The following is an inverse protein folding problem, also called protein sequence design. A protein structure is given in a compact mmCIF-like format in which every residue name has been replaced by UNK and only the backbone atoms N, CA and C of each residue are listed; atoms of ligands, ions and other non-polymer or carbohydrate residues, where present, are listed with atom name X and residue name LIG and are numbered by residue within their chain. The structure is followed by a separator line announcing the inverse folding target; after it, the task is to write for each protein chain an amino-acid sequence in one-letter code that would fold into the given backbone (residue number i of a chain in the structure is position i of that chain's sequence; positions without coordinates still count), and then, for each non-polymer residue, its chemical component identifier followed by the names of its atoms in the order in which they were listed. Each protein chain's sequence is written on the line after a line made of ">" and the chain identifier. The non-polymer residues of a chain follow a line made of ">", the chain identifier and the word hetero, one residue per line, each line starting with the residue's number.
data_IF_824827426872
#
_entry.id   IF_824827426872
#
_cell.length_a   1.000
_cell.length_b   1.000
_cell.length_c   1.000
_cell.angle_alpha   90.00
_cell.angle_beta   90.00
_cell.angle_gamma   90.00
#
_symmetry.space_group_name_H-M   'P 1'
#
loop_
_entity.id
_entity.type
_entity.pdbx_description
1 polymer ?
#
# COMPACT_ATOMS: atom_id res chain seq x y z
N UNK A 1 -18.39 17.55 15.21
CA UNK A 1 -17.26 17.59 13.92
C UNK A 1 -15.52 17.18 14.87
N UNK A 2 -14.96 15.87 14.31
CA UNK A 2 -13.71 15.85 14.88
C UNK A 2 -12.72 16.48 14.70
N UNK A 3 -11.90 17.27 15.26
CA UNK A 3 -11.04 18.27 14.60
C UNK A 3 -9.77 17.74 14.71
N UNK A 4 -8.67 18.21 13.18
CA UNK A 4 -7.43 17.36 13.20
C UNK A 4 -6.25 18.26 13.81
N UNK A 5 -5.56 17.38 14.51
CA UNK A 5 -4.75 17.86 15.68
C UNK A 5 -3.34 17.33 14.41
N UNK A 6 -2.60 18.45 14.44
CA UNK A 6 -1.41 18.51 13.68
C UNK A 6 -0.45 18.91 14.60
N UNK A 7 0.86 18.87 14.28
CA UNK A 7 1.93 19.09 15.28
C UNK A 7 3.31 19.28 14.73
N UNK A 8 3.02 18.66 13.09
CA UNK A 8 4.48 18.38 12.55
C UNK A 8 5.49 20.04 12.20
N UNK A 9 4.47 20.95 12.03
CA UNK A 9 5.13 22.40 12.13
C UNK A 9 5.49 22.89 13.33
N UNK A 10 5.21 22.44 13.82
CA UNK A 10 5.57 23.09 15.62
C UNK A 10 6.98 22.10 15.59
N UNK A 11 6.60 20.60 15.98
CA UNK A 11 7.62 20.01 15.79
C UNK A 11 9.19 20.23 14.85
N UNK A 12 9.21 20.40 14.13
CA UNK A 12 9.91 20.70 13.06
C UNK A 12 10.50 21.85 12.95
N UNK A 13 9.62 23.40 12.83
CA UNK A 13 10.31 24.11 12.66
C UNK A 13 9.66 25.35 13.78
N UNK A 14 8.83 25.00 14.72
CA UNK A 14 8.37 25.94 15.90
C UNK A 14 9.74 26.80 16.53
N UNK A 15 11.09 26.33 16.79
CA UNK A 15 11.62 27.46 17.21
C UNK A 15 12.31 28.54 16.14
N UNK A 16 12.17 27.77 14.35
CA UNK A 16 12.82 28.52 13.63
C UNK A 16 11.98 29.48 12.77
N UNK A 17 10.79 28.98 13.05
CA UNK A 17 9.30 29.77 12.06
C UNK A 17 8.39 29.65 12.56
N UNK A 18 7.73 30.14 13.78
CA UNK A 18 6.60 30.35 14.98
C UNK A 18 5.30 30.47 14.40
N UNK A 19 5.54 31.30 13.56
CA UNK A 19 4.67 31.83 12.87
C UNK A 19 3.95 30.74 11.74
N UNK A 20 4.52 30.27 10.40
CA UNK A 20 4.43 29.36 9.48
C UNK A 20 4.23 28.07 10.85
N UNK A 21 4.38 27.45 11.72
CA UNK A 21 3.84 26.34 12.37
C UNK A 21 3.01 26.73 12.71
N UNK A 22 2.27 27.82 13.18
CA UNK A 22 1.11 27.64 13.78
C UNK A 22 -0.21 27.99 12.52
N UNK A 23 0.39 28.51 11.50
CA UNK A 23 -0.57 28.84 10.32
C UNK A 23 -0.68 26.64 9.27
N UNK A 24 0.66 26.32 9.94
CA UNK A 24 0.13 24.69 9.22
C UNK A 24 -0.54 24.21 10.18
N UNK A 25 0.06 24.33 11.50
CA UNK A 25 -0.99 23.19 12.19
C UNK A 25 -2.31 23.66 12.47
N UNK A 26 -2.73 24.94 12.85
CA UNK A 26 -3.79 25.33 13.44
C UNK A 26 -4.90 25.59 12.40
N UNK A 27 -4.37 26.46 11.07
CA UNK A 27 -5.39 26.97 10.49
C UNK A 27 -5.47 25.89 9.60
N UNK A 28 -4.52 25.70 8.36
CA UNK A 28 -4.22 24.72 7.34
C UNK A 28 -5.08 23.09 8.19
N UNK A 29 -4.56 22.41 8.82
CA UNK A 29 -5.37 21.36 9.56
C UNK A 29 -6.21 21.33 10.01
N UNK A 30 -6.11 22.30 11.15
CA UNK A 30 -6.81 21.98 12.37
C UNK A 30 -8.30 23.23 11.90
N UNK A 31 -8.39 23.88 10.92
CA UNK A 31 -9.56 24.52 10.98
C UNK A 31 -9.82 24.23 9.23
N UNK A 32 -9.30 24.34 8.12
CA UNK A 32 -8.87 24.11 6.79
C UNK A 32 -9.30 22.70 6.86
N UNK A 33 -8.55 21.49 6.85
CA UNK A 33 -9.04 20.42 6.67
C UNK A 33 -10.15 19.91 7.80
N UNK A 34 -10.35 20.07 8.98
CA UNK A 34 -11.27 19.86 9.23
C UNK A 34 -12.75 19.95 9.61
N UNK A 35 -12.91 21.05 8.10
CA UNK A 35 -14.57 20.92 7.21
C UNK A 35 -14.52 20.10 6.88
N UNK A 36 -14.76 18.64 7.14
CA UNK A 36 -15.33 17.21 6.47
C UNK A 36 -16.83 17.25 5.87
N UNK A 37 -17.72 17.98 6.54
CA UNK A 37 -19.18 18.33 6.44
C UNK A 37 -18.72 19.22 5.05
N UNK A 38 -17.72 19.66 4.37
CA UNK A 38 -18.03 20.63 3.26
C UNK A 38 -17.61 19.65 2.09
N UNK A 39 -15.89 19.62 2.44
CA UNK A 39 -15.35 18.47 1.68
C UNK A 39 -14.32 17.47 2.42
N UNK A 40 -15.15 16.27 2.06
CA UNK A 40 -14.48 14.76 2.81
C UNK A 40 -12.77 14.82 2.83
N UNK A 41 -12.15 14.40 4.22
CA UNK A 41 -10.77 14.28 4.39
C UNK A 41 -10.34 13.24 2.39
N UNK A 42 -10.94 12.55 2.04
CA UNK A 42 -10.46 11.45 1.25
C UNK A 42 -10.23 12.23 0.06
N UNK A 43 -11.66 13.62 -0.45
CA UNK A 43 -11.88 14.32 -1.91
C UNK A 43 -10.56 15.23 -1.31
N UNK A 44 -10.28 15.73 -0.32
CA UNK A 44 -9.21 16.67 -0.11
C UNK A 44 -7.94 15.96 -0.17
N UNK A 45 -7.78 14.90 0.44
CA UNK A 45 -6.40 14.47 -0.27
C UNK A 45 -6.05 14.06 -1.75
N UNK A 46 -7.18 13.91 -2.50
CA UNK A 46 -7.70 13.39 -4.01
C UNK A 46 -6.94 15.06 -4.43
N UNK A 47 -7.66 16.06 -4.22
CA UNK A 47 -6.94 17.59 -4.81
C UNK A 47 -5.79 17.97 -4.51
N UNK A 48 -5.30 17.03 -3.48
CA UNK A 48 -4.06 17.87 -2.75
C UNK A 48 -2.91 17.02 -3.47
N UNK A 49 -3.41 15.74 -3.69
CA UNK A 49 -2.22 14.69 -4.22
C UNK A 49 -1.61 15.50 -5.54
N UNK A 50 -3.03 15.33 -6.47
CA UNK A 50 -3.01 16.11 -8.02
C UNK A 50 -2.46 17.26 -7.85
N UNK A 51 -2.90 18.11 -6.97
CA UNK A 51 -2.36 19.61 -6.96
C UNK A 51 -0.88 19.30 -6.89
N UNK A 52 -0.24 19.20 -6.50
CA UNK A 52 1.33 18.98 -5.76
C UNK A 52 1.90 18.10 -7.23
N UNK A 53 1.26 16.68 -7.60
CA UNK A 53 2.03 16.33 -8.83
C UNK A 53 1.95 17.54 -10.17
N UNK A 54 1.20 17.77 -10.35
CA UNK A 54 0.69 18.81 -11.63
C UNK A 54 1.53 19.91 -11.24
N UNK A 55 2.00 20.18 -10.36
CA UNK A 55 3.39 21.55 -10.26
C UNK A 55 4.44 20.82 -10.40
N UNK A 56 4.49 19.42 -10.28
CA UNK A 56 5.95 18.42 -10.62
C UNK A 56 6.65 18.39 -8.93
N UNK A 57 6.06 18.66 -7.53
CA UNK A 57 6.27 18.23 -6.29
C UNK A 57 6.04 17.16 -6.27
N UNK A 58 7.41 16.03 -6.44
CA UNK A 58 7.57 14.98 -6.36
C UNK A 58 8.55 14.45 -5.12
N UNK A 59 8.94 14.80 -4.45
CA UNK A 59 9.77 14.83 -3.41
C UNK A 59 8.56 13.94 -1.76
N UNK A 60 9.19 14.36 -0.53
CA UNK A 60 8.84 13.62 0.86
C UNK A 60 7.36 14.50 1.14
N UNK A 61 6.89 15.74 0.24
CA UNK A 61 5.65 16.31 0.48
C UNK A 61 4.88 15.46 -0.01
N UNK A 62 4.94 15.05 -1.57
CA UNK A 62 3.99 14.28 -1.94
C UNK A 62 4.09 12.77 -1.55
N UNK A 63 5.06 12.36 -0.79
CA UNK A 63 5.29 11.16 0.17
C UNK A 63 3.81 11.38 1.16
N UNK A 64 4.56 12.17 1.95
CA UNK A 64 3.38 12.80 3.08
C UNK A 64 1.62 12.50 2.64
N UNK A 65 1.71 13.56 1.82
CA UNK A 65 0.09 13.42 1.34
C UNK A 65 -0.62 12.23 0.61
N UNK A 66 0.50 11.19 -0.01
CA UNK A 66 -0.24 10.29 -0.60
C UNK A 66 -0.09 9.18 0.61
N UNK A 67 0.55 9.16 1.57
CA UNK A 67 0.41 8.37 3.19
C UNK A 67 -1.22 8.69 3.44
N UNK A 68 -1.63 10.09 3.74
CA UNK A 68 -2.50 10.97 4.15
C UNK A 68 -3.54 10.45 3.05
N UNK A 69 -4.00 10.31 1.82
CA UNK A 69 -4.84 9.65 0.87
C UNK A 69 -4.92 8.35 1.19
N UNK A 70 -4.14 7.26 1.41
CA UNK A 70 -3.90 6.33 2.07
C UNK A 70 -4.79 5.91 3.44
N UNK A 71 -4.74 6.59 4.31
CA UNK A 71 -4.61 6.54 5.44
C UNK A 71 -6.59 7.36 5.13
N UNK A 72 -6.83 8.45 4.46
CA UNK A 72 -8.09 8.57 4.37
C UNK A 72 -8.98 7.93 3.39
N UNK A 73 -8.61 6.96 3.18
CA UNK A 73 -9.23 5.77 2.11
C UNK A 73 -9.37 5.92 0.69
N UNK A 74 -8.69 6.22 -0.11
CA UNK A 74 -7.70 6.42 -1.46
C UNK A 74 -7.16 5.07 -1.40
N UNK A 75 -7.84 4.01 -2.17
CA UNK A 75 -7.11 2.84 -2.25
C UNK A 75 -5.78 2.38 -3.64
N UNK A 76 -5.17 1.64 -3.26
CA UNK A 76 -4.27 1.42 -4.47
C UNK A 76 -4.47 1.36 -5.88
N UNK A 77 -5.41 0.59 -6.20
CA UNK A 77 -6.18 0.84 -7.84
C UNK A 77 -6.68 2.48 -7.82
N UNK A 78 -7.38 2.84 -6.94
CA UNK A 78 -7.63 4.15 -7.12
C UNK A 78 -6.28 5.53 -7.50
N UNK A 79 -5.20 5.22 -6.62
CA UNK A 79 -3.85 6.17 -6.81
C UNK A 79 -3.51 5.74 -7.95
N UNK A 80 -3.16 4.27 -8.50
CA UNK A 80 -2.68 4.27 -10.02
C UNK A 80 -3.94 4.98 -11.24
N UNK A 81 -5.15 4.76 -10.85
CA UNK A 81 -6.17 5.47 -11.92
C UNK A 81 -5.99 6.79 -12.15
N UNK A 82 -5.71 7.43 -10.79
CA UNK A 82 -5.60 8.71 -10.69
C UNK A 82 -4.51 9.78 -11.23
N UNK A 83 -3.40 9.07 -10.67
CA UNK A 83 -2.01 9.25 -11.52
C UNK A 83 -1.80 9.12 -12.77
N UNK A 84 -2.46 8.09 -13.15
CA UNK A 84 -2.82 7.16 -14.90
C UNK A 84 -3.19 8.76 -15.48
N UNK A 85 -4.83 9.26 -15.08
CA UNK A 85 -5.40 10.31 -15.63
C UNK A 85 -4.41 11.07 -15.17
N UNK A 86 -3.58 11.79 -14.47
CA UNK A 86 -3.48 13.15 -14.19
C UNK A 86 -1.80 13.03 -15.50
N UNK A 87 -1.72 11.86 -15.50
CA UNK A 87 -0.51 11.98 -16.83
C UNK A 87 -0.68 12.78 -18.06
N UNK A 88 -2.34 13.02 -18.49
CA UNK A 88 -2.69 13.36 -19.64
C UNK A 88 -2.54 14.60 -19.22
N UNK A 89 -2.53 15.61 -18.34
CA UNK A 89 -2.62 17.12 -18.37
C UNK A 89 -1.66 17.44 -17.53
N UNK A 90 -0.90 16.60 -16.56
CA UNK A 90 0.31 16.95 -16.07
C UNK A 90 1.59 17.31 -16.47
N UNK A 91 1.96 16.00 -17.47
CA UNK A 91 2.67 15.17 -17.97
C UNK A 91 3.51 13.76 -17.46
N UNK A 92 3.91 13.18 -18.53
CA UNK A 92 4.27 11.58 -18.18
C UNK A 92 5.44 12.04 -17.17
N UNK A 93 6.83 12.45 -17.27
CA UNK A 93 7.53 12.63 -16.41
C UNK A 93 7.10 12.83 -14.73
N UNK A 94 6.45 13.51 -14.28
CA UNK A 94 5.80 13.68 -13.05
C UNK A 94 4.80 12.50 -12.54
N UNK A 95 3.81 12.07 -13.62
CA UNK A 95 3.16 10.48 -13.29
C UNK A 95 4.44 9.69 -12.85
N UNK A 96 5.51 9.55 -13.40
CA UNK A 96 6.26 8.57 -13.05
C UNK A 96 6.88 8.81 -12.11
N UNK A 97 7.26 10.04 -11.63
CA UNK A 97 8.36 10.26 -10.60
C UNK A 97 7.01 10.22 -9.15
N UNK A 98 5.97 10.51 -9.78
CA UNK A 98 4.83 10.31 -8.59
C UNK A 98 4.53 8.40 -8.11
N UNK A 99 4.27 7.66 -8.56
CA UNK A 99 4.60 6.74 -8.92
C UNK A 99 5.70 5.76 -8.38
N UNK A 100 6.60 6.26 -8.22
CA UNK A 100 7.78 5.74 -7.69
C UNK A 100 7.51 6.02 -5.87
N UNK A 101 6.88 7.30 -5.83
CA UNK A 101 6.75 7.55 -4.09
C UNK A 101 5.32 6.43 -3.76
N UNK A 102 4.24 6.28 -5.36
CA UNK A 102 2.87 5.62 -4.65
C UNK A 102 3.29 4.45 -4.11
N UNK A 103 4.48 3.84 -5.03
CA UNK A 103 4.75 2.27 -5.20
C UNK A 103 5.27 2.10 -3.42
N UNK A 104 6.01 2.76 -2.89
CA UNK A 104 6.61 2.90 -1.46
C UNK A 104 5.65 3.69 -0.61
N UNK A 105 4.59 4.07 -0.76
CA UNK A 105 3.14 4.15 0.36
C UNK A 105 2.40 3.13 0.24
N UNK A 106 2.01 2.38 -1.06
CA UNK A 106 0.93 1.69 -1.19
C UNK A 106 2.40 0.01 -1.65
N UNK A 107 3.04 -0.36 -0.47
CA UNK A 107 3.85 -1.63 -0.57
C UNK A 107 3.38 -2.73 -0.16
N UNK A 108 2.24 -2.82 0.73
CA UNK A 108 1.47 -4.34 0.97
C UNK A 108 1.02 -4.46 -0.01
N UNK A 109 1.11 -5.92 -0.43
CA UNK A 109 0.11 -6.38 -1.11
C UNK A 109 -1.13 -6.93 -0.84
N UNK A 110 -2.21 -5.74 -1.42
CA UNK A 110 -4.02 -5.79 -0.95
C UNK A 110 -4.69 -6.68 -1.80
N UNK A 111 -4.80 -7.90 -1.27
CA UNK A 111 -5.89 -8.40 -2.82
C UNK A 111 -7.26 -8.35 -2.46
N UNK A 112 -7.87 -7.83 -3.29
CA UNK A 112 -9.38 -8.16 -3.62
C UNK A 112 -9.88 -9.58 -2.93
N UNK A 113 -11.27 -9.26 -2.68
CA UNK A 113 -12.07 -10.58 -2.30
C UNK A 113 -12.07 -11.69 -3.67
N UNK A 114 -11.51 -12.78 -3.12
CA UNK A 114 -11.64 -13.53 -4.38
C UNK A 114 -9.89 -13.59 -5.42
N UNK A 115 -9.01 -12.59 -5.15
CA UNK A 115 -8.24 -12.29 -5.63
C UNK A 115 -6.73 -12.72 -5.26
N UNK A 116 -5.81 -13.63 -6.45
CA UNK A 116 -5.04 -14.63 -5.53
C UNK A 116 -3.79 -14.55 -6.70
N UNK A 117 -2.86 -14.57 -6.19
CA UNK A 117 -1.81 -14.59 -7.04
C UNK A 117 -1.27 -15.96 -7.97
N UNK A 118 -0.25 -15.93 -8.73
CA UNK A 118 -0.29 -17.49 -9.56
C UNK A 118 0.80 -17.98 -8.52
N UNK A 119 1.22 -19.50 -8.86
CA UNK A 119 2.11 -20.20 -8.04
C UNK A 119 3.26 -19.63 -8.78
N UNK A 120 3.95 -19.75 -7.42
CA UNK A 120 5.40 -18.94 -7.99
C UNK A 120 6.34 -19.90 -6.93
N UNK A 121 7.72 -19.42 -7.10
CA UNK A 121 8.86 -20.34 -6.34
C UNK A 121 9.69 -19.09 -6.30
N UNK A 122 10.09 -19.01 -4.93
CA UNK A 122 11.84 -18.03 -4.32
C UNK A 122 12.87 -19.25 -4.37
N UNK A 123 12.96 -19.43 -5.77
CA UNK A 123 14.57 -20.11 -5.49
C UNK A 123 15.51 -19.16 -4.75
N UNK A 124 16.70 -20.37 -3.97
CA UNK A 124 17.94 -20.14 -3.87
C UNK A 124 18.98 -21.64 -3.56
N UNK A 125 20.02 -21.18 -3.60
CA UNK A 125 20.95 -22.13 -3.20
C UNK A 125 21.05 -22.55 -1.94
N UNK A 126 21.26 -21.49 -0.98
CA UNK A 126 21.64 -21.29 0.39
C UNK A 126 20.74 -20.16 1.02
N UNK A 127 19.57 -20.18 2.09
CA UNK A 127 18.86 -19.51 2.90
C UNK A 127 17.61 -18.99 2.28
N UNK A 128 17.46 -17.71 1.55
CA UNK A 128 16.15 -17.40 1.14
C UNK A 128 15.03 -18.06 1.14
N UNK A 129 13.70 -17.84 0.32
CA UNK A 129 12.59 -17.49 0.77
C UNK A 129 11.78 -16.65 1.02
N UNK A 130 10.61 -16.96 1.39
CA UNK A 130 9.52 -15.83 1.86
C UNK A 130 8.93 -15.46 3.07
N UNK A 131 8.71 -14.68 3.53
CA UNK A 131 8.42 -14.80 4.73
C UNK A 131 6.93 -13.45 3.91
N UNK A 132 5.86 -14.09 4.96
CA UNK A 132 4.36 -13.48 4.99
C UNK A 132 3.59 -12.76 6.21
N UNK A 133 3.31 -11.84 6.63
CA UNK A 133 3.04 -11.02 7.83
C UNK A 133 1.64 -10.81 7.65
N UNK A 134 0.64 -11.49 7.87
CA UNK A 134 -0.80 -11.06 7.93
C UNK A 134 -1.26 -9.51 8.41
N UNK A 135 -1.80 -8.48 7.80
CA UNK A 135 -2.05 -7.52 8.16
C UNK A 135 -3.02 -7.20 8.52
N UNK A 136 -4.63 -7.08 7.37
CA UNK A 136 -5.73 -6.53 7.72
C UNK A 136 -6.36 -7.90 6.84
N UNK A 137 -7.78 -8.15 7.12
CA UNK A 137 -8.77 -9.14 6.43
C UNK A 137 -7.97 -10.24 6.86
N UNK A 138 -8.71 -11.33 5.48
CA UNK A 138 -8.42 -12.50 5.81
C UNK A 138 -7.73 -13.09 4.63
N UNK A 139 -6.73 -14.01 4.27
CA UNK A 139 -6.35 -14.40 3.31
C UNK A 139 -6.06 -16.20 3.39
N UNK A 140 -5.48 -16.95 2.18
CA UNK A 140 -5.08 -17.62 2.42
C UNK A 140 -3.79 -18.15 1.73
N UNK A 141 -2.81 -19.40 2.09
CA UNK A 141 -1.35 -19.61 1.94
C UNK A 141 -0.98 -21.21 1.85
N UNK A 142 -1.22 -21.21 0.56
CA UNK A 142 -1.15 -22.91 0.47
C UNK A 142 0.56 -23.33 -0.49
N UNK A 143 0.93 -24.50 0.05
CA UNK A 143 1.78 -25.24 -0.97
C UNK A 143 1.91 -26.12 -1.64
N UNK A 144 2.36 -26.17 -3.02
CA UNK A 144 1.83 -27.37 -3.71
C UNK A 144 1.97 -28.66 -3.26
N UNK A 145 0.80 -29.28 -3.20
CA UNK A 145 0.04 -30.63 -2.52
C UNK A 145 -0.36 -30.79 -1.05
N UNK A 146 -0.15 -29.86 -0.33
CA UNK A 146 -0.95 -29.27 1.24
C UNK A 146 -2.16 -28.76 0.90
N UNK A 147 -2.75 -28.66 2.51
CA UNK A 147 -3.68 -27.77 2.31
C UNK A 147 -3.65 -26.86 2.86
N UNK A 148 -4.57 -25.90 2.58
CA UNK A 148 -4.62 -24.29 2.57
C UNK A 148 -4.40 -24.24 4.04
N UNK A 149 -3.67 -23.00 4.37
CA UNK A 149 -3.55 -22.17 5.75
C UNK A 149 -4.13 -21.07 5.83
N UNK A 150 -4.99 -20.62 6.57
CA UNK A 150 -5.66 -19.39 6.23
C UNK A 150 -4.97 -18.02 7.16
N UNK A 151 -4.33 -17.11 6.42
CA UNK A 151 -3.79 -16.12 7.19
C UNK A 151 -4.82 -14.75 7.65
N UNK A 152 -4.99 -14.52 8.98
CA UNK A 152 -5.33 -13.93 9.85
C UNK A 152 -4.14 -12.05 10.04
N UNK A 153 -4.37 -11.61 10.76
CA UNK A 153 -3.71 -10.31 10.69
C UNK A 153 -2.97 -10.51 12.05
N UNK A 154 -2.14 -10.53 12.41
CA UNK A 154 -0.51 -11.29 13.02
C UNK A 154 -0.52 -12.58 13.00
N UNK A 155 -0.57 -13.56 11.99
CA UNK A 155 -0.14 -14.58 11.39
C UNK A 155 0.82 -14.29 10.66
N UNK A 156 2.55 -14.83 11.00
CA UNK A 156 3.52 -15.05 10.50
C UNK A 156 3.57 -16.46 9.28
N UNK A 157 3.93 -16.70 7.90
CA UNK A 157 4.30 -17.76 7.53
C UNK A 157 5.54 -17.75 6.47
N UNK A 158 6.59 -18.33 7.42
CA UNK A 158 7.80 -18.36 6.52
C UNK A 158 7.45 -19.57 5.50
N UNK A 159 8.13 -19.25 4.00
CA UNK A 159 7.72 -20.13 3.38
C UNK A 159 9.37 -20.31 2.44
N UNK A 160 9.85 -21.80 2.87
CA UNK A 160 11.40 -21.76 2.85
C UNK A 160 11.63 -21.71 0.64
N UNK A 161 12.76 -21.57 0.53
CA UNK A 161 13.39 -21.24 -0.89
C UNK A 161 12.53 -22.87 -1.20
N UNK A 162 12.85 -22.45 -2.61
CA UNK A 162 12.64 -23.87 -3.28
C UNK A 162 11.11 -24.54 -3.59
N UNK A 163 10.41 -23.51 -2.80
CA UNK A 163 9.06 -24.09 -2.61
C UNK A 163 7.67 -23.20 -3.34
N UNK A 164 7.14 -23.98 -3.78
CA UNK A 164 5.83 -23.70 -4.98
C UNK A 164 4.62 -23.55 -4.08
N UNK A 165 4.14 -22.30 -4.35
CA UNK A 165 3.24 -21.94 -3.79
C UNK A 165 2.25 -20.54 -4.28
N UNK A 166 1.29 -20.19 -3.56
CA UNK A 166 0.12 -19.05 -3.74
C UNK A 166 0.15 -18.44 -2.43
N UNK A 167 -0.49 -17.42 -2.16
CA UNK A 167 -1.18 -16.85 -1.35
C UNK A 167 -2.19 -15.95 -1.90
N UNK A 168 -3.44 -15.51 -1.63
CA UNK A 168 -4.63 -14.64 -1.72
C UNK A 168 -5.44 -14.41 -1.02
N UNK A 169 -6.36 -13.27 -1.18
CA UNK A 169 -7.56 -13.54 -0.01
C UNK A 169 -8.66 -14.15 -0.27
N UNK A 170 -9.43 -14.17 0.73
CA UNK A 170 -10.29 -15.24 0.91
C UNK A 170 -11.80 -14.75 -0.11
N UNK A 171 -12.63 -15.68 -0.09
CA UNK A 171 -13.44 -14.63 -0.99
C UNK A 171 -14.95 -14.18 -0.94
N UNK A 172 -14.62 -13.66 0.37
CA UNK A 172 -15.51 -12.15 1.11
C UNK A 172 -14.99 -11.72 1.59
N UNK A 173 -13.52 -11.51 2.13
CA UNK A 173 -12.61 -10.23 2.44
C UNK A 173 -11.61 -10.20 1.35
N UNK A 174 -11.24 -8.74 1.90
CA UNK A 174 -9.57 -8.44 1.44
C UNK A 174 -8.82 -8.94 2.35
N UNK A 175 -7.32 -8.97 2.10
CA UNK A 175 -6.46 -9.68 2.60
C UNK A 175 -5.48 -8.34 2.13
N UNK A 176 -4.88 -8.03 2.97
CA UNK A 176 -3.11 -7.39 3.03
C UNK A 176 -2.35 -8.24 3.75
N UNK A 177 -1.09 -7.97 3.27
CA UNK A 177 0.25 -8.97 4.44
C UNK A 177 1.49 -8.00 3.98
N UNK A 178 2.87 -8.13 4.66
CA UNK A 178 3.79 -7.87 4.12
C UNK A 178 4.74 -8.98 3.85
N UNK A 179 4.99 -9.02 2.68
CA UNK A 179 5.86 -9.80 2.08
C UNK A 179 7.47 -9.43 1.69
N UNK A 180 8.06 -10.20 2.54
CA UNK A 180 9.67 -10.19 2.59
C UNK A 180 10.29 -11.24 2.36
N UNK A 181 11.39 -10.64 0.99
CA UNK A 181 12.28 -11.92 0.77
C UNK A 181 13.78 -11.62 1.59
N UNK A 182 13.49 -13.51 1.75
CA UNK A 182 14.62 -13.63 2.75
C UNK A 182 16.03 -13.74 2.07
N UNK A 183 16.98 -12.94 2.99
CA UNK A 183 18.19 -13.03 2.11
C UNK A 183 18.85 -14.69 1.68
N UNK A 184 19.32 -14.96 0.82
CA UNK A 184 19.71 -16.35 0.30
C UNK A 184 20.95 -15.69 -0.83
N UNK A 185 21.70 -17.23 -1.41
CA UNK A 185 22.53 -16.89 -2.39
C UNK A 185 21.63 -17.49 -3.75
N UNK A 186 22.17 -17.10 -4.63
CA UNK A 186 21.98 -17.05 -6.17
C UNK A 186 20.09 -17.25 -6.01
N UNK A 187 19.50 -15.97 -5.77
CA UNK A 187 18.25 -16.32 -5.41
C UNK A 187 17.56 -15.38 -6.78
N UNK A 188 16.75 -16.18 -6.95
CA UNK A 188 15.41 -15.67 -8.09
C UNK A 188 14.34 -16.25 -8.00
N UNK A 189 13.10 -15.73 -8.58
CA UNK A 189 11.75 -15.42 -8.48
C UNK A 189 11.17 -16.29 -9.37
N UNK A 190 9.99 -17.33 -9.71
CA UNK A 190 9.70 -18.16 -10.96
C UNK A 190 8.18 -18.04 -11.09
N UNK A 191 7.28 -17.68 -12.06
CA UNK A 191 6.35 -17.02 -11.73
C UNK A 191 5.70 -18.35 -12.52
N UNK A 192 4.65 -19.02 -12.27
CA UNK A 192 4.20 -20.64 -12.43
C UNK A 192 2.72 -20.26 -12.95
N UNK A 193 2.02 -21.32 -13.15
CA UNK A 193 0.73 -21.55 -13.48
C UNK A 193 -0.54 -20.53 -12.58
N UNK A 194 -1.75 -19.80 -13.05
CA UNK A 194 -2.46 -19.56 -12.20
C UNK A 194 -3.24 -20.58 -11.41
N UNK A 195 -3.55 -20.37 -10.19
CA UNK A 195 -4.33 -21.35 -9.00
C UNK A 195 -6.03 -21.31 -9.89
N UNK A 196 -6.05 -22.04 -10.37
CA UNK A 196 -7.68 -22.61 -10.68
C UNK A 196 -8.73 -22.23 -9.53
N UNK A 197 -10.00 -21.98 -10.44
CA UNK A 197 -11.35 -21.66 -9.25
C UNK A 197 -11.50 -22.91 -8.90
N UNK A 198 -11.33 -23.78 -9.05
CA UNK A 198 -11.27 -25.43 -8.33
C UNK A 198 -10.90 -25.78 -7.27
N UNK A 199 -9.72 -25.22 -7.52
CA UNK A 199 -8.09 -25.59 -6.10
C UNK A 199 -8.57 -24.26 -5.36
N UNK A 200 -8.91 -23.04 -5.63
CA UNK A 200 -8.92 -21.91 -4.67
C UNK A 200 -10.38 -22.60 -4.10
N UNK A 201 -11.34 -23.12 -4.71
CA UNK A 201 -12.87 -22.86 -3.84
C UNK A 201 -12.89 -24.30 -2.77
N UNK A 202 -12.06 -24.83 -3.08
CA UNK A 202 -11.44 -25.86 -1.66
C UNK A 202 -10.94 -25.19 -0.25
N UNK A 203 -10.67 -23.87 -0.59
CA UNK A 203 -10.37 -23.03 0.74
C UNK A 203 -11.74 -22.66 1.43
N UNK A 204 -11.53 -23.07 2.89
CA UNK A 204 -12.95 -22.52 3.55
C UNK A 204 -12.46 -22.02 4.14
#
# INVERSE_FOLDING_TARGET
>A
MKKIVQTAGRTQLGEFAPEFAHLNDDILFGEVWSRNDLLSLRDRSLVTITSLISQGITDNSLKYHLQSAKNNGITRTEAAEIITHIAFYAGWPKAWAAFNLTKEVWNEDVFEPGCRNNRHTHHATKGGGQMLVGVAGRGWYQEEGKPAQEILPGTVIHIPANVKHWHGAAKDSWFAHLAFEIPGENTSNEWQEAVSDEEYNKTK
#
